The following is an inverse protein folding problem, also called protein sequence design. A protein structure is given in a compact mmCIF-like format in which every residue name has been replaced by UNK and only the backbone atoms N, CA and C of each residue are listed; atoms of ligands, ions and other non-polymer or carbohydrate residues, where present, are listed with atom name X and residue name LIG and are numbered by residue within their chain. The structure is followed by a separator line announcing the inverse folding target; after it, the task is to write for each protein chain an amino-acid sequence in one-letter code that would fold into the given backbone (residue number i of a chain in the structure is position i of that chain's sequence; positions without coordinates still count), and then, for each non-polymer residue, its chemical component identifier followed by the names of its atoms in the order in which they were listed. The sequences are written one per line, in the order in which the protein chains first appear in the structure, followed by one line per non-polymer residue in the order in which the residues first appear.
data_IF_572091887084
#
_entry.id   IF_572091887084
#
_cell.length_a   1.000
_cell.length_b   1.000
_cell.length_c   1.000
_cell.angle_alpha   90.00
_cell.angle_beta   90.00
_cell.angle_gamma   90.00
#
_symmetry.space_group_name_H-M   'P 1'
#
loop_
_entity.id
_entity.type
_entity.pdbx_description
1 polymer ?
#
# COMPACT_ATOMS: atom_id res chain seq x y z
N UNK A 1 22.81 90.45 -3.65
CA UNK A 1 24.00 89.22 -5.07
C UNK A 1 23.60 88.24 -3.71
N UNK A 2 23.10 87.10 -5.20
CA UNK A 2 23.38 85.59 -4.87
C UNK A 2 23.16 84.82 -3.62
N UNK A 3 22.33 83.59 -3.73
CA UNK A 3 21.44 82.70 -4.83
C UNK A 3 20.91 81.95 -4.13
N UNK A 4 19.44 81.48 -4.29
CA UNK A 4 18.82 80.29 -3.76
C UNK A 4 19.03 79.43 -4.37
N UNK A 5 19.78 78.29 -3.82
CA UNK A 5 19.63 77.04 -4.24
C UNK A 5 18.39 76.55 -4.49
N UNK A 6 17.89 76.01 -6.06
CA UNK A 6 16.55 74.95 -5.52
C UNK A 6 17.05 73.74 -5.57
N UNK A 7 16.43 73.09 -4.69
CA UNK A 7 16.76 71.32 -5.48
C UNK A 7 15.22 70.99 -6.00
N UNK A 8 15.54 70.48 -7.20
CA UNK A 8 14.31 69.68 -7.98
C UNK A 8 14.45 68.04 -7.80
N UNK A 9 13.41 67.94 -6.68
CA UNK A 9 13.05 66.83 -6.05
C UNK A 9 12.59 65.90 -7.55
N UNK A 10 13.03 65.39 -8.14
CA UNK A 10 12.16 64.03 -9.23
C UNK A 10 12.04 63.03 -8.93
N UNK A 11 10.96 63.18 -8.29
CA UNK A 11 9.88 61.82 -7.73
C UNK A 11 9.31 61.21 -9.47
N UNK A 12 10.16 60.02 -9.17
CA UNK A 12 10.56 58.86 -10.26
C UNK A 12 9.00 57.85 -9.88
N UNK A 13 8.01 58.11 -10.48
CA UNK A 13 6.85 57.21 -10.23
C UNK A 13 7.52 55.70 -10.38
N UNK A 14 7.75 54.86 -9.51
CA UNK A 14 8.07 53.95 -9.95
C UNK A 14 6.52 52.96 -10.01
N UNK A 15 6.11 52.52 -11.50
CA UNK A 15 5.13 51.89 -11.44
C UNK A 15 5.59 50.20 -10.83
N UNK A 16 5.06 49.78 -9.86
CA UNK A 16 4.96 48.22 -9.90
C UNK A 16 3.87 47.54 -10.34
N UNK A 17 4.73 47.36 -11.31
CA UNK A 17 4.10 45.92 -12.13
C UNK A 17 3.89 44.74 -10.88
N UNK A 18 2.40 44.80 -10.63
CA UNK A 18 2.12 43.31 -9.63
C UNK A 18 2.13 42.55 -11.00
N UNK A 19 2.85 41.43 -10.76
CA UNK A 19 3.00 40.50 -11.64
C UNK A 19 2.22 39.42 -10.84
N UNK A 20 0.93 39.24 -11.62
CA UNK A 20 -0.14 38.41 -11.15
C UNK A 20 0.29 36.72 -11.96
N UNK A 21 1.51 35.98 -11.26
CA UNK A 21 1.18 35.45 -11.66
C UNK A 21 0.49 33.85 -11.53
N UNK A 22 -0.46 33.46 -12.07
CA UNK A 22 -0.98 32.26 -12.46
C UNK A 22 -0.59 31.07 -11.94
N UNK A 23 0.29 30.61 -11.18
CA UNK A 23 0.72 29.05 -11.06
C UNK A 23 -0.17 28.43 -11.32
N UNK A 24 -0.18 27.51 -12.62
CA UNK A 24 -0.14 26.25 -13.00
C UNK A 24 -0.74 25.29 -12.18
N UNK A 25 -1.59 24.86 -11.36
CA UNK A 25 -1.63 23.70 -10.91
C UNK A 25 -0.93 22.45 -11.08
N UNK A 26 0.29 21.78 -10.76
CA UNK A 26 1.10 21.10 -10.71
C UNK A 26 -0.19 19.65 -11.71
N UNK A 27 0.31 19.06 -12.68
CA UNK A 27 -0.68 17.98 -13.64
C UNK A 27 -0.76 16.83 -12.40
N UNK A 28 0.30 16.63 -12.09
CA UNK A 28 -0.03 15.14 -11.04
C UNK A 28 0.80 15.79 -10.03
N UNK A 29 0.01 15.44 -8.49
CA UNK A 29 0.65 15.29 -6.83
C UNK A 29 1.22 14.38 -7.00
N UNK A 30 2.05 13.85 -6.36
CA UNK A 30 2.63 12.76 -5.22
C UNK A 30 1.96 12.91 -4.05
N UNK A 31 1.30 11.33 -3.25
CA UNK A 31 1.59 11.45 -1.78
C UNK A 31 2.32 9.70 -1.54
N UNK A 32 2.83 9.80 -0.56
CA UNK A 32 3.46 8.51 0.12
C UNK A 32 2.38 8.23 1.28
N UNK A 33 2.05 7.18 0.80
CA UNK A 33 0.66 6.48 1.07
C UNK A 33 1.61 5.22 2.67
N UNK A 34 2.76 4.63 2.32
CA UNK A 34 3.14 3.55 3.32
C UNK A 34 4.76 4.63 3.64
N UNK A 35 5.46 4.78 4.98
CA UNK A 35 6.36 5.65 4.57
C UNK A 35 7.78 4.35 5.32
N UNK A 36 8.55 4.01 5.00
CA UNK A 36 9.75 3.17 5.24
C UNK A 36 10.22 3.61 6.66
N UNK A 37 10.67 2.54 7.18
CA UNK A 37 11.20 3.05 8.27
C UNK A 37 10.31 3.43 9.64
N UNK A 38 8.81 3.29 9.40
CA UNK A 38 7.61 4.62 10.08
C UNK A 38 7.03 3.06 10.65
N UNK A 39 5.89 3.93 12.03
CA UNK A 39 4.75 3.05 12.03
C UNK A 39 5.06 1.75 12.48
N UNK A 40 6.57 1.45 12.92
CA UNK A 40 7.09 -0.27 13.19
C UNK A 40 7.37 -1.05 11.82
N UNK A 41 7.46 -0.26 11.32
CA UNK A 41 7.89 -1.46 9.64
C UNK A 41 9.11 -1.26 8.97
N UNK A 42 9.59 -1.82 8.55
CA UNK A 42 10.95 -1.53 7.81
C UNK A 42 10.88 -1.06 6.72
N UNK A 43 9.79 -2.00 5.63
CA UNK A 43 9.50 -1.82 4.81
C UNK A 43 7.84 -1.97 3.50
N UNK A 44 7.74 -1.56 3.40
CA UNK A 44 6.24 -1.55 2.64
C UNK A 44 6.53 -2.14 0.72
N UNK A 45 6.55 -3.00 -0.07
CA UNK A 45 6.60 -3.19 -1.33
C UNK A 45 5.19 -4.08 -1.84
N UNK A 46 4.85 -4.35 -2.87
CA UNK A 46 4.02 -5.46 -3.43
C UNK A 46 2.57 -4.51 -3.41
N UNK A 47 2.78 -3.47 -3.89
CA UNK A 47 1.54 -2.54 -4.13
C UNK A 47 0.47 -2.95 -5.08
N UNK A 48 -0.53 -2.79 -4.15
CA UNK A 48 -2.09 -2.64 -5.27
C UNK A 48 -2.76 -1.76 -5.05
N UNK A 49 -3.54 -1.47 -5.74
CA UNK A 49 -4.69 -0.16 -5.96
C UNK A 49 -6.21 -0.48 -6.87
N UNK A 50 -6.70 -0.84 -5.54
CA UNK A 50 -8.49 -0.69 -6.66
C UNK A 50 -9.30 0.29 -6.66
N UNK A 51 -9.97 0.51 -7.10
CA UNK A 51 -11.49 1.66 -7.12
C UNK A 51 -12.87 0.87 -7.06
N UNK A 52 -13.52 0.78 -5.53
CA UNK A 52 -14.34 0.59 -5.57
C UNK A 52 -15.72 0.81 -6.23
N UNK A 53 -16.82 0.22 -6.92
CA UNK A 53 -18.13 0.53 -7.46
C UNK A 53 -18.62 2.15 -6.77
N UNK A 54 -18.04 2.43 -5.51
CA UNK A 54 -18.71 3.44 -5.04
C UNK A 54 -17.90 4.58 -5.09
N UNK A 55 -16.74 4.13 -5.83
CA UNK A 55 -15.49 5.37 -5.92
C UNK A 55 -14.54 5.69 -5.07
N UNK A 56 -14.46 4.93 -3.87
CA UNK A 56 -13.39 4.55 -2.88
C UNK A 56 -12.14 4.30 -3.47
N UNK A 57 -11.21 4.90 -3.23
CA UNK A 57 -9.98 4.39 -3.30
C UNK A 57 -9.35 3.26 -2.38
N UNK A 58 -8.97 1.77 -2.82
CA UNK A 58 -8.19 1.33 -1.73
C UNK A 58 -6.74 1.19 -2.24
N UNK A 59 -5.85 1.66 -1.42
CA UNK A 59 -4.29 1.22 -1.90
C UNK A 59 -3.83 0.32 -0.58
N UNK A 60 -3.44 -0.96 -1.07
CA UNK A 60 -2.54 -2.39 0.26
C UNK A 60 -1.44 -2.49 -0.73
N UNK A 61 -0.52 -3.27 0.42
CA UNK A 61 0.68 -3.58 0.27
C UNK A 61 1.19 -4.62 1.32
N UNK A 62 2.66 -5.46 1.14
CA UNK A 62 2.90 -5.90 2.02
C UNK A 62 3.98 -5.14 3.16
N UNK A 63 3.32 -5.12 4.33
CA UNK A 63 4.15 -4.26 4.87
C UNK A 63 5.09 -5.12 6.16
N UNK A 64 6.27 -5.29 5.92
CA UNK A 64 7.57 -6.18 6.25
C UNK A 64 7.93 -5.38 7.29
N UNK A 65 7.80 -5.89 8.42
CA UNK A 65 7.90 -5.63 10.13
C UNK A 65 9.43 -5.34 10.23
N UNK A 66 10.14 -6.32 10.51
CA UNK A 66 11.01 -6.61 11.25
C UNK A 66 12.71 -5.97 10.08
N UNK A 67 12.08 -6.73 8.84
CA UNK A 67 13.53 -6.97 8.15
C UNK A 67 12.76 -6.86 6.57
N UNK A 68 13.68 -6.76 5.44
CA UNK A 68 13.42 -6.45 3.97
C UNK A 68 13.11 -7.74 3.15
N UNK A 69 13.83 -9.06 4.37
CA UNK A 69 13.34 -10.25 3.84
C UNK A 69 12.11 -10.84 3.00
N UNK A 70 12.03 -11.32 2.39
CA UNK A 70 10.40 -11.45 1.43
C UNK A 70 9.82 -12.88 2.14
N UNK A 71 10.69 -13.53 3.51
CA UNK A 71 9.62 -14.68 4.28
C UNK A 71 10.15 -14.09 5.55
N UNK A 72 9.60 -13.82 6.67
CA UNK A 72 9.13 -12.79 8.22
C UNK A 72 8.45 -12.31 8.43
N UNK A 73 7.91 -11.82 9.27
CA UNK A 73 6.97 -11.00 9.91
C UNK A 73 6.26 -9.96 9.13
N UNK A 74 5.72 -10.72 7.97
CA UNK A 74 4.79 -9.60 6.94
C UNK A 74 3.34 -9.84 7.10
N UNK A 75 2.74 -8.62 7.52
CA UNK A 75 1.28 -8.22 7.31
C UNK A 75 0.94 -7.20 5.97
N UNK A 76 -0.44 -7.48 5.66
CA UNK A 76 -1.01 -6.94 4.84
C UNK A 76 -1.36 -5.59 5.00
N UNK A 77 -1.44 -4.36 4.88
CA UNK A 77 -1.70 -3.05 4.96
C UNK A 77 -2.97 -2.39 4.07
N UNK A 78 -3.54 -1.89 4.45
CA UNK A 78 -4.55 -1.14 3.67
C UNK A 78 -4.72 0.27 3.87
N UNK A 79 -4.81 1.12 3.14
CA UNK A 79 -5.03 2.47 3.20
C UNK A 79 -6.34 2.76 2.27
N UNK A 80 -7.74 3.47 2.79
CA UNK A 80 -8.76 4.09 2.18
C UNK A 80 -9.03 5.20 1.78
N UNK A 81 -9.48 5.64 1.24
CA UNK A 81 -9.58 7.03 0.76
C UNK A 81 -11.18 7.17 -0.04
N UNK A 82 -12.04 8.07 -0.11
CA UNK A 82 -12.93 8.60 -0.38
C UNK A 82 -13.66 9.47 -1.29
N UNK A 83 -12.69 10.44 -1.43
CA UNK A 83 -12.53 11.91 -2.18
C UNK A 83 -11.27 12.00 -3.06
N UNK A 84 -11.26 10.52 -3.81
CA UNK A 84 -10.64 9.95 -5.09
C UNK A 84 -8.80 10.28 -4.86
N UNK A 85 -8.53 9.98 -3.64
CA UNK A 85 -7.05 9.80 -3.06
C UNK A 85 -6.57 11.06 -2.63
N UNK A 86 -7.18 12.18 -2.06
CA UNK A 86 -6.40 13.31 -1.42
C UNK A 86 -6.48 13.22 -0.04
N UNK A 87 -7.62 12.19 0.47
CA UNK A 87 -7.25 12.29 1.98
C UNK A 87 -7.43 10.91 2.37
N UNK A 88 -6.40 10.36 2.88
CA UNK A 88 -6.42 8.68 3.29
C UNK A 88 -6.54 8.57 4.89
N UNK A 89 -7.65 7.56 4.85
CA UNK A 89 -7.40 6.78 6.34
C UNK A 89 -5.83 6.13 7.01
N UNK A 90 -5.95 6.09 8.04
CA UNK A 90 -4.56 5.25 8.73
C UNK A 90 -4.58 3.84 8.12
N UNK A 91 -3.11 3.35 8.26
CA UNK A 91 -3.01 1.95 7.53
C UNK A 91 -3.37 0.70 8.47
N UNK A 92 -4.43 0.20 7.87
CA UNK A 92 -4.85 -1.25 9.09
C UNK A 92 -4.09 -2.18 8.21
N UNK A 93 -3.98 -3.61 8.95
CA UNK A 93 -3.37 -4.92 8.77
C UNK A 93 -4.92 -5.29 8.56
N UNK A 94 -5.12 -5.83 7.12
CA UNK A 94 -6.32 -6.74 6.99
C UNK A 94 -6.29 -8.23 6.39
N UNK A 95 -5.15 -8.31 6.07
CA UNK A 95 -4.63 -10.20 6.32
C UNK A 95 -3.69 -10.63 6.95
N UNK A 96 -3.04 -11.60 7.74
CA UNK A 96 -4.38 -12.51 8.60
C UNK A 96 -4.74 -12.50 9.78
N UNK A 97 -5.53 -12.00 10.23
CA UNK A 97 -5.71 -12.06 11.57
C UNK A 97 -6.22 -13.12 12.41
N UNK A 98 -5.88 -14.21 11.75
CA UNK A 98 -6.47 -15.45 12.30
C UNK A 98 -4.96 -16.13 13.15
N UNK A 99 -5.71 -17.49 13.56
CA UNK A 99 -4.47 -18.07 13.76
C UNK A 99 -3.01 -18.64 12.83
N UNK A 100 -2.25 -18.44 13.56
CA UNK A 100 -0.26 -18.52 13.10
C UNK A 100 -0.60 -20.09 12.81
N UNK A 101 -0.16 -19.72 11.34
CA UNK A 101 -0.11 -21.24 10.07
C UNK A 101 1.60 -21.83 10.38
N UNK A 102 1.41 -22.95 10.48
CA UNK A 102 3.23 -23.26 9.99
C UNK A 102 3.97 -23.09 8.93
N UNK A 103 4.89 -22.54 9.20
CA UNK A 103 5.84 -22.59 7.94
C UNK A 103 5.75 -23.29 6.51
N UNK A 104 5.89 -23.53 5.66
CA UNK A 104 6.07 -24.09 4.38
C UNK A 104 7.05 -25.57 4.37
N UNK A 105 6.55 -26.79 4.82
CA UNK A 105 7.24 -27.69 4.55
C UNK A 105 8.07 -28.13 3.33
N UNK A 106 7.47 -27.69 2.47
CA UNK A 106 8.14 -27.94 0.84
C UNK A 106 9.18 -26.93 0.29
N UNK A 107 10.01 -25.99 1.00
CA UNK A 107 10.85 -24.68 0.95
C UNK A 107 11.76 -26.09 0.25
N UNK A 108 12.43 -24.91 -0.34
CA UNK A 108 13.44 -26.00 -1.34
C UNK A 108 14.72 -25.97 -0.47
N UNK A 109 16.05 -26.96 -0.65
CA UNK A 109 16.87 -26.74 0.27
C UNK A 109 17.66 -25.32 0.23
N UNK A 110 17.42 -24.68 -0.61
CA UNK A 110 18.44 -23.24 -0.37
C UNK A 110 17.60 -22.49 0.00
N UNK A 111 16.71 -22.61 0.09
CA UNK A 111 15.43 -21.68 1.30
C UNK A 111 15.53 -21.90 2.80
N UNK A 112 15.66 -23.52 3.03
CA UNK A 112 16.05 -23.37 4.28
C UNK A 112 16.63 -23.20 5.26
N UNK A 113 17.76 -23.12 4.04
CA UNK A 113 19.18 -22.00 5.20
C UNK A 113 19.27 -20.61 5.30
N UNK A 114 17.98 -20.31 4.99
CA UNK A 114 18.02 -18.48 5.09
C UNK A 114 17.12 -18.53 6.68
N UNK A 115 17.27 -17.12 7.38
CA UNK A 115 17.02 -16.71 8.16
C UNK A 115 15.56 -16.14 8.14
N UNK A 116 14.45 -17.14 8.57
CA UNK A 116 13.03 -17.17 8.51
C UNK A 116 12.40 -16.10 9.60
N UNK A 117 13.07 -15.69 10.46
CA UNK A 117 12.58 -14.95 11.63
C UNK A 117 12.27 -16.04 13.23
N UNK A 118 11.74 -15.67 13.83
CA UNK A 118 11.40 -16.76 15.19
C UNK A 118 10.35 -17.20 15.33
N UNK A 119 9.93 -18.22 15.93
CA UNK A 119 8.79 -19.14 15.90
C UNK A 119 7.10 -18.38 15.71
N UNK A 120 6.86 -17.01 16.00
CA UNK A 120 5.92 -16.29 16.42
C UNK A 120 5.93 -15.23 14.75
N UNK A 121 6.88 -15.63 13.76
CA UNK A 121 6.45 -14.69 12.95
C UNK A 121 6.00 -15.53 11.53
N UNK A 122 5.04 -14.78 10.68
CA UNK A 122 4.60 -15.37 9.89
C UNK A 122 4.47 -14.40 8.49
N UNK A 123 4.45 -15.11 7.59
CA UNK A 123 4.39 -14.23 6.14
C UNK A 123 3.05 -14.60 5.57
N UNK A 124 2.60 -13.28 5.37
CA UNK A 124 1.54 -12.73 4.59
C UNK A 124 1.61 -12.09 3.75
N UNK A 125 1.56 -12.56 2.47
CA UNK A 125 2.46 -12.12 1.00
C UNK A 125 0.75 -12.50 -0.11
N UNK A 126 1.58 -11.84 -1.60
CA UNK A 126 0.91 -11.40 -2.72
C UNK A 126 -0.62 -11.33 -3.02
N UNK A 127 -0.81 -10.48 -2.13
CA UNK A 127 -2.23 -9.68 -2.02
C UNK A 127 -2.69 -9.48 -3.36
N UNK A 128 -4.17 -9.87 -3.79
CA UNK A 128 -4.79 -9.09 -4.86
C UNK A 128 -6.26 -9.05 -4.79
N UNK A 129 -6.61 -7.29 -4.89
CA UNK A 129 -7.78 -7.28 -4.98
C UNK A 129 -8.25 -6.90 -6.35
N UNK A 130 -9.80 -7.63 -5.87
CA UNK A 130 -10.98 -7.02 -7.41
C UNK A 130 -11.88 -6.55 -6.37
N UNK A 131 -12.38 -5.39 -7.39
CA UNK A 131 -13.48 -4.47 -6.78
C UNK A 131 -14.27 -4.80 -8.27
N UNK A 132 -15.50 -5.37 -7.81
CA UNK A 132 -16.86 -5.90 -8.51
C UNK A 132 -17.85 -4.73 -8.13
N UNK A 133 -18.73 -4.61 -9.60
CA UNK A 133 -19.31 -4.02 -10.06
C UNK A 133 -20.95 -3.74 -8.71
N UNK A 134 -20.75 -4.97 -8.26
CA UNK A 134 -22.26 -5.09 -7.22
C UNK A 134 -21.56 -4.48 -6.09
N UNK A 135 -20.32 -3.87 -6.00
CA UNK A 135 -19.88 -3.33 -4.67
C UNK A 135 -19.09 -4.05 -3.55
N UNK A 136 -19.14 -5.75 -4.11
CA UNK A 136 -17.81 -6.19 -3.28
C UNK A 136 -16.76 -6.22 -3.66
N UNK A 137 -15.54 -6.58 -2.46
CA UNK A 137 -14.77 -6.56 -2.97
C UNK A 137 -13.85 -7.52 -2.39
N UNK A 138 -13.25 -8.29 -3.56
CA UNK A 138 -12.30 -9.39 -2.82
C UNK A 138 -10.98 -9.22 -2.91
N UNK A 139 -10.37 -10.00 -1.04
CA UNK A 139 -9.03 -9.78 -1.32
C UNK A 139 -8.35 -11.26 -1.43
N UNK A 140 -7.51 -11.52 -2.07
CA UNK A 140 -6.98 -12.92 -2.41
C UNK A 140 -5.57 -12.74 -1.52
N UNK A 141 -5.07 -13.55 -0.64
CA UNK A 141 -3.34 -13.61 -0.54
C UNK A 141 -2.93 -14.43 0.13
N UNK A 142 -1.59 -14.82 -0.05
CA UNK A 142 -0.84 -16.39 0.58
C UNK A 142 -0.37 -15.91 1.88
N UNK A 143 -0.13 -17.34 2.51
CA UNK A 143 0.29 -17.72 3.81
C UNK A 143 1.31 -18.56 3.62
N UNK A 144 2.64 -17.55 4.10
CA UNK A 144 4.09 -19.12 4.09
C UNK A 144 4.24 -19.31 2.39
N UNK A 145 3.55 -18.53 1.19
CA UNK A 145 3.96 -19.06 -0.01
C UNK A 145 3.28 -20.43 -0.42
N UNK A 146 2.04 -21.13 0.35
CA UNK A 146 2.01 -22.00 0.25
C UNK A 146 0.73 -22.58 0.57
N UNK A 147 -0.13 -21.40 1.28
CA UNK A 147 -1.64 -21.60 1.52
C UNK A 147 -2.50 -20.44 0.90
N UNK A 148 -2.96 -20.80 0.07
CA UNK A 148 -4.31 -19.26 -0.22
C UNK A 148 -5.56 -19.15 0.32
N UNK A 149 -5.46 -17.70 0.45
CA UNK A 149 -6.83 -17.83 1.44
C UNK A 149 -7.36 -16.46 1.26
N UNK A 150 -9.06 -16.09 0.81
CA UNK A 150 -9.85 -15.40 0.83
C UNK A 150 -10.30 -14.91 1.60
N UNK A 151 -10.46 -13.06 1.34
CA UNK A 151 -11.25 -12.49 2.46
C UNK A 151 -12.05 -11.79 1.39
N UNK A 152 -13.52 -11.14 1.54
CA UNK A 152 -13.93 -10.25 1.35
C UNK A 152 -14.89 -8.87 1.68
N UNK A 153 -14.70 -8.00 1.01
CA UNK A 153 -15.62 -6.51 1.87
C UNK A 153 -17.04 -6.38 1.20
N UNK A 154 -18.09 -6.03 1.93
CA UNK A 154 -19.35 -5.96 1.21
C UNK A 154 -19.72 -4.16 1.67
N UNK A 155 -18.53 -3.45 2.47
CA UNK A 155 -19.24 -2.05 3.05
C UNK A 155 -18.04 -1.47 2.63
N UNK A 156 -17.05 -1.60 1.35
CA UNK A 156 -16.79 -0.55 0.61
C UNK A 156 -14.81 -0.72 1.23
N UNK A 157 -14.68 -1.84 1.60
CA UNK A 157 -13.20 -1.64 2.18
C UNK A 157 -12.89 -1.53 3.77
N UNK A 158 -14.72 -1.21 4.52
CA UNK A 158 -14.22 -0.58 5.70
C UNK A 158 -14.26 -2.01 6.75
N UNK A 159 -14.82 -3.03 6.71
CA UNK A 159 -14.43 -4.45 7.01
C UNK A 159 -13.98 -5.64 6.22
N UNK A 160 -13.43 -6.88 6.54
CA UNK A 160 -13.66 -8.04 6.18
C UNK A 160 -14.29 -9.43 6.49
N UNK A 161 -14.46 -9.96 5.77
CA UNK A 161 -15.04 -11.80 6.10
C UNK A 161 -14.16 -11.91 6.64
N UNK A 162 -14.46 -13.54 7.33
CA UNK A 162 -13.03 -14.07 8.29
C UNK A 162 -12.57 -15.01 6.98
N UNK A 163 -11.78 -15.19 7.12
CA UNK A 163 -10.47 -15.70 6.03
C UNK A 163 -11.49 -17.20 6.11
N UNK A 164 -11.28 -17.82 4.34
CA UNK A 164 -11.40 -18.98 3.86
C UNK A 164 -10.48 -18.89 3.04
N UNK A 165 -10.27 -20.50 3.65
CA UNK A 165 -8.51 -21.19 2.51
C UNK A 165 -9.45 -21.64 1.47
N UNK A 166 -8.85 -21.36 0.70
CA UNK A 166 -8.75 -22.34 -1.02
C UNK A 166 -7.52 -22.57 -1.68
N UNK A 167 -6.37 -23.04 -0.97
CA UNK A 167 -5.85 -23.65 -1.03
C UNK A 167 -5.81 -25.01 -2.17
N UNK A 168 -6.99 -25.76 -2.12
CA UNK A 168 -7.75 -26.90 -2.57
C UNK A 168 -7.70 -26.17 -3.93
N UNK A 169 -7.94 -25.20 -4.11
CA UNK A 169 -8.23 -24.29 -5.64
C UNK A 169 -6.64 -25.08 -6.82
N UNK A 170 -5.44 -24.92 -6.02
CA UNK A 170 -4.25 -25.08 -6.37
C UNK A 170 -3.92 -26.78 -6.62
N UNK A 171 -4.47 -27.64 -5.52
CA UNK A 171 -3.91 -28.94 -5.51
C UNK A 171 -4.04 -29.66 -7.21
N UNK A 172 -5.09 -29.10 -7.60
CA UNK A 172 -5.54 -29.83 -8.59
C UNK A 172 -3.77 -29.70 -9.84
N UNK A 173 -3.50 -28.59 -9.77
CA UNK A 173 -2.05 -28.37 -10.44
C UNK A 173 -1.00 -28.99 -10.15
N UNK A 174 -1.12 -29.86 -9.05
CA UNK A 174 0.25 -30.71 -8.31
C UNK A 174 0.52 -31.68 -9.00
N UNK A 175 -0.82 -32.73 -9.68
CA UNK A 175 -0.41 -33.57 -10.55
C UNK A 175 0.18 -33.31 -12.54
N UNK A 176 0.59 -31.93 -12.65
CA UNK A 176 0.93 -31.17 -13.53
C UNK A 176 2.05 -30.79 -13.56
N UNK A 177 2.42 -30.00 -12.24
CA UNK A 177 3.33 -28.98 -11.50
C UNK A 177 3.77 -29.03 -10.33
N UNK A 178 5.40 -29.46 -10.14
CA UNK A 178 5.33 -29.26 -8.55
C UNK A 178 5.43 -28.20 -8.49
N UNK A 179 4.81 -27.53 -7.61
CA UNK A 179 4.90 -26.44 -7.26
C UNK A 179 5.64 -26.61 -5.46
N UNK A 180 6.28 -25.72 -5.53
CA UNK A 180 6.64 -25.40 -4.09
C UNK A 180 6.17 -24.24 -3.68
N UNK A 181 5.62 -22.91 -4.19
CA UNK A 181 5.43 -21.65 -3.84
C UNK A 181 4.27 -21.40 -4.66
N UNK A 182 3.23 -20.70 -3.79
CA UNK A 182 2.13 -20.20 -4.55
C UNK A 182 2.67 -18.46 -4.47
N UNK A 183 2.56 -18.12 -6.04
CA UNK A 183 2.46 -16.41 -6.25
C UNK A 183 2.12 -15.66 -6.90
#
# INVERSE_FOLDING_TARGET
MRFALGVVLLLTCQMVVVHCGVSAEPLLERVTLFEEGHDGFTLYRIPGIVVTSRGSVLAYCEARKFSTADRREIEIHLRRSTDGGRIWSPPRQVAHLGDRLPRNPHLPPGKKAKDFGGPEEQTVNNPVAIACRNGTVHLIYCVEYMRCFHIRSDDDGLSWSKPVEITTTFEAFRSTIDWQAMA
#
